data_IF_902338896022
#
_entry.id   IF_902338896022
#
_cell.length_a   1.000
_cell.length_b   1.000
_cell.length_c   1.000
_cell.angle_alpha   90.00
_cell.angle_beta   90.00
_cell.angle_gamma   90.00
#
_symmetry.space_group_name_H-M   'P 1'
#
loop_
_entity.id
_entity.type
_entity.pdbx_description
1 polymer ?
#
# COMPACT_ATOMS: atom_id res chain seq x y z
N UNK A 1 2.40 -8.41 -20.34
CA UNK A 1 0.88 -8.29 -19.65
C UNK A 1 0.44 -7.23 -20.83
N UNK A 2 -0.34 -7.56 -21.43
CA UNK A 2 -1.71 -6.60 -22.36
C UNK A 2 -2.73 -5.89 -21.45
N UNK A 3 -2.15 -4.63 -21.29
CA UNK A 3 -2.77 -3.45 -20.15
C UNK A 3 -4.64 -3.83 -20.69
N UNK A 4 -5.09 -4.35 -19.60
CA UNK A 4 -6.96 -3.89 -19.73
C UNK A 4 -6.78 -2.74 -20.27
N UNK A 5 -7.70 -2.34 -20.49
CA UNK A 5 -8.45 -0.79 -20.23
C UNK A 5 -8.88 -0.29 -19.24
N UNK A 6 -8.78 0.55 -18.87
CA UNK A 6 -8.94 1.09 -17.35
C UNK A 6 -10.69 1.16 -16.97
N UNK A 7 -11.26 1.15 -18.32
CA UNK A 7 -12.84 0.63 -17.34
C UNK A 7 -12.66 -0.87 -17.74
N UNK A 8 -12.29 -2.26 -18.11
CA UNK A 8 -12.19 -3.64 -17.93
C UNK A 8 -12.04 -3.79 -15.81
N UNK A 9 -10.72 -2.90 -15.51
CA UNK A 9 -10.10 -3.04 -13.96
C UNK A 9 -10.89 -2.21 -13.41
N UNK A 10 -11.86 -1.61 -13.53
CA UNK A 10 -13.44 -0.76 -12.67
C UNK A 10 -14.10 -1.66 -12.78
N UNK A 11 -14.13 -2.15 -13.90
CA UNK A 11 -15.49 -2.97 -14.02
C UNK A 11 -15.06 -4.56 -12.99
N UNK A 12 -14.22 -5.09 -13.09
CA UNK A 12 -13.60 -6.20 -11.99
C UNK A 12 -13.30 -6.01 -10.85
N UNK A 13 -13.42 -4.63 -10.39
CA UNK A 13 -12.76 -4.36 -9.10
C UNK A 13 -14.36 -4.26 -8.27
N UNK A 14 -15.69 -3.79 -9.52
CA UNK A 14 -16.77 -3.55 -8.90
C UNK A 14 -17.61 -5.05 -8.63
N UNK A 15 -17.27 -5.72 -9.42
CA UNK A 15 -17.75 -7.12 -9.34
C UNK A 15 -17.47 -8.02 -8.24
N UNK A 16 -15.92 -7.51 -8.00
CA UNK A 16 -15.01 -8.20 -6.53
C UNK A 16 -15.69 -7.44 -5.33
N UNK A 17 -16.20 -6.14 -5.23
CA UNK A 17 -16.51 -5.76 -4.03
C UNK A 17 -17.99 -6.19 -4.13
N UNK A 18 -18.97 -6.01 -5.35
CA UNK A 18 -20.03 -6.56 -5.07
C UNK A 18 -20.48 -7.53 -4.43
N UNK A 19 -19.53 -9.26 -4.87
CA UNK A 19 -19.37 -10.41 -4.54
C UNK A 19 -18.97 -10.46 -3.12
N UNK A 20 -17.94 -9.66 -1.97
CA UNK A 20 -17.40 -9.51 -1.28
C UNK A 20 -18.69 -8.85 -0.40
N UNK A 21 -19.10 -8.21 -0.65
CA UNK A 21 -20.05 -7.13 0.07
C UNK A 21 -21.66 -8.47 -0.13
N UNK A 22 -22.34 -8.77 -1.23
CA UNK A 22 -23.16 -10.27 -0.94
C UNK A 22 -22.40 -11.30 -0.10
N UNK A 23 -21.67 -11.68 -0.61
CA UNK A 23 -21.13 -13.28 0.54
C UNK A 23 -21.19 -12.68 2.08
N UNK A 24 -20.67 -11.14 2.44
CA UNK A 24 -20.73 -10.41 3.64
C UNK A 24 -22.20 -10.89 4.63
N UNK A 25 -23.27 -10.38 3.55
CA UNK A 25 -24.63 -10.05 4.01
C UNK A 25 -25.23 -11.60 4.15
N UNK A 26 -25.21 -12.38 2.82
CA UNK A 26 -25.51 -13.98 2.87
C UNK A 26 -24.89 -14.60 4.09
N UNK A 27 -23.88 -14.57 4.47
CA UNK A 27 -23.42 -14.92 5.68
C UNK A 27 -23.75 -14.66 7.16
N UNK A 28 -23.94 -13.36 7.38
CA UNK A 28 -24.40 -12.74 8.34
C UNK A 28 -26.09 -13.21 8.48
N UNK A 29 -26.70 -13.44 7.61
CA UNK A 29 -28.10 -13.56 7.63
C UNK A 29 -27.92 -14.93 7.65
N UNK A 30 -27.12 -16.02 7.55
CA UNK A 30 -27.42 -17.35 7.35
C UNK A 30 -26.82 -17.60 8.83
N UNK A 31 -25.82 -17.15 9.43
CA UNK A 31 -25.37 -16.98 11.12
C UNK A 31 -26.40 -16.65 11.90
N UNK A 32 -27.01 -15.49 11.43
CA UNK A 32 -28.66 -15.08 12.33
C UNK A 32 -29.68 -16.02 12.70
N UNK A 33 -29.75 -16.33 11.40
CA UNK A 33 -30.37 -17.58 11.64
C UNK A 33 -30.60 -19.03 12.34
N UNK A 34 -29.17 -19.44 11.74
CA UNK A 34 -29.00 -20.43 12.88
C UNK A 34 -28.63 -20.41 14.57
N UNK A 35 -27.70 -19.03 15.18
CA UNK A 35 -28.24 -18.57 16.07
C UNK A 35 -29.46 -18.25 16.49
N UNK A 36 -30.53 -18.21 15.75
CA UNK A 36 -32.38 -18.36 16.72
C UNK A 36 -32.60 -19.69 16.75
N UNK A 37 -32.17 -20.14 15.67
CA UNK A 37 -32.99 -21.73 15.79
C UNK A 37 -31.98 -22.75 16.63
N UNK A 38 -30.65 -22.65 17.26
CA UNK A 38 -29.67 -22.75 18.27
C UNK A 38 -30.49 -22.32 19.59
N UNK A 39 -30.91 -21.01 19.99
CA UNK A 39 -31.79 -20.55 20.99
C UNK A 39 -32.93 -20.96 21.46
N UNK A 40 -33.53 -21.27 19.88
CA UNK A 40 -35.51 -21.89 20.14
C UNK A 40 -35.13 -22.99 20.97
N UNK A 41 -34.50 -24.19 20.01
CA UNK A 41 -33.72 -25.55 20.24
C UNK A 41 -33.71 -25.51 22.08
N UNK A 42 -32.87 -24.62 22.71
CA UNK A 42 -32.58 -24.48 24.04
C UNK A 42 -33.86 -24.31 24.78
N UNK A 43 -34.49 -23.21 24.35
CA UNK A 43 -35.55 -23.08 25.29
C UNK A 43 -36.86 -23.85 25.30
N UNK A 44 -36.92 -24.72 24.32
CA UNK A 44 -37.62 -25.87 24.47
C UNK A 44 -37.26 -27.12 25.36
N UNK A 45 -36.00 -27.39 25.34
CA UNK A 45 -35.57 -28.44 26.20
C UNK A 45 -35.55 -27.68 27.75
N UNK A 46 -35.66 -26.17 28.06
CA UNK A 46 -35.42 -25.54 29.44
C UNK A 46 -36.97 -25.71 29.89
N UNK A 47 -38.00 -25.66 28.63
CA UNK A 47 -39.45 -25.74 28.97
C UNK A 47 -39.57 -27.45 29.31
N UNK A 48 -38.81 -28.66 28.28
CA UNK A 48 -39.36 -29.44 28.57
C UNK A 48 -38.91 -30.24 30.07
N UNK A 49 -37.66 -29.52 30.55
CA UNK A 49 -36.80 -29.60 31.79
C UNK A 49 -37.73 -29.27 33.07
N UNK A 50 -38.72 -27.68 32.67
CA UNK A 50 -39.31 -27.44 33.57
C UNK A 50 -40.41 -27.86 33.96
N UNK A 51 -40.75 -28.94 33.02
CA UNK A 51 -42.37 -29.29 33.04
C UNK A 51 -42.31 -30.74 33.67
N UNK A 52 -40.96 -31.60 33.72
CA UNK A 52 -40.62 -32.26 34.61
C UNK A 52 -40.40 -32.39 36.01
N UNK A 53 -40.04 -31.11 36.73
CA UNK A 53 -40.23 -30.40 38.33
C UNK A 53 -41.73 -30.81 38.26
N UNK A 54 -42.43 -30.58 37.70
CA UNK A 54 -44.02 -29.91 38.11
C UNK A 54 -44.61 -31.12 38.58
N UNK A 55 -45.09 -31.81 39.44
CA UNK A 55 -45.76 -32.77 40.36
C UNK A 55 -46.89 -33.05 40.00
N UNK A 56 -47.39 -31.77 38.80
CA UNK A 56 -48.90 -32.60 38.39
C UNK A 56 -48.70 -32.93 37.13
N UNK A 57 -47.75 -33.07 36.65
CA UNK A 57 -47.17 -33.93 35.11
C UNK A 57 -47.10 -35.47 35.25
N UNK A 58 -47.64 -36.37 36.20
CA UNK A 58 -47.91 -37.85 35.97
C UNK A 58 -48.30 -38.58 35.04
N UNK A 59 -48.78 -37.69 34.04
CA UNK A 59 -49.54 -38.57 32.23
C UNK A 59 -48.19 -39.38 31.87
N UNK A 60 -48.19 -40.30 31.81
CA UNK A 60 -47.40 -41.29 31.07
C UNK A 60 -46.85 -40.80 29.29
N UNK A 61 -47.87 -40.29 29.05
CA UNK A 61 -47.53 -39.42 27.26
C UNK A 61 -47.01 -38.45 27.74
N UNK A 62 -46.53 -37.27 28.62
CA UNK A 62 -46.17 -36.21 28.62
C UNK A 62 -44.94 -36.60 29.06
N UNK A 63 -44.57 -37.69 29.90
CA UNK A 63 -43.30 -38.14 30.40
C UNK A 63 -42.61 -38.61 29.31
N UNK A 64 -43.20 -39.36 28.31
CA UNK A 64 -42.12 -39.89 27.13
C UNK A 64 -42.14 -39.00 26.17
N UNK A 65 -42.86 -38.03 25.93
CA UNK A 65 -42.53 -36.70 24.90
C UNK A 65 -40.98 -36.26 25.40
N UNK A 66 -41.52 -35.67 26.77
CA UNK A 66 -40.24 -34.84 27.29
C UNK A 66 -39.12 -35.92 27.14
N UNK A 67 -39.09 -37.21 27.46
CA UNK A 67 -37.86 -37.82 27.36
C UNK A 67 -37.29 -38.08 26.02
N UNK A 68 -38.50 -38.24 24.69
CA UNK A 68 -38.23 -38.40 23.07
C UNK A 68 -37.54 -36.60 23.08
N UNK A 69 -37.77 -35.55 23.54
CA UNK A 69 -37.24 -34.38 23.45
C UNK A 69 -35.75 -34.19 24.10
N UNK A 70 -35.75 -34.69 25.00
CA UNK A 70 -34.03 -35.07 25.27
C UNK A 70 -33.51 -35.99 25.07
N UNK A 71 -33.96 -37.35 24.44
CA UNK A 71 -32.87 -38.18 23.84
C UNK A 71 -32.41 -37.64 22.35
N UNK A 72 -33.35 -36.88 21.54
CA UNK A 72 -33.30 -36.03 20.25
C UNK A 72 -31.89 -34.70 20.44
N UNK A 73 -32.13 -34.77 21.77
CA UNK A 73 -31.25 -33.84 21.99
C UNK A 73 -29.26 -33.74 21.52
N UNK A 74 -28.87 -33.25 19.79
CA UNK A 74 -27.66 -33.81 19.87
C UNK A 74 -26.66 -32.19 20.04
N UNK A 75 -27.50 -31.69 20.55
CA UNK A 75 -26.38 -30.25 20.22
C UNK A 75 -26.03 -29.69 22.04
N UNK A 76 -27.40 -29.75 22.41
CA UNK A 76 -26.63 -28.72 24.02
C UNK A 76 -26.07 -29.55 25.03
N UNK A 77 -25.33 -29.61 25.83
CA UNK A 77 -24.95 -29.74 26.71
C UNK A 77 -25.82 -30.03 28.05
N UNK A 78 -25.88 -31.30 28.51
CA UNK A 78 -26.99 -31.51 29.43
C UNK A 78 -25.52 -32.62 30.49
N UNK A 79 -25.96 -31.99 32.39
CA UNK A 79 -25.11 -32.84 32.63
C UNK A 79 -26.16 -33.14 34.33
N UNK A 80 -26.13 -34.39 34.89
CA UNK A 80 -26.71 -34.28 35.95
C UNK A 80 -26.08 -34.20 37.63
N UNK A 81 -25.99 -33.69 38.57
CA UNK A 81 -25.81 -33.32 39.46
C UNK A 81 -26.13 -34.22 41.16
N UNK A 82 -25.66 -34.43 42.23
CA UNK A 82 -26.37 -34.37 43.00
C UNK A 82 -26.24 -33.33 43.79
N UNK A 83 -27.04 -33.43 44.71
CA UNK A 83 -27.44 -32.42 46.18
C UNK A 83 -25.84 -31.53 46.31
N UNK A 84 -24.94 -32.05 46.20
CA UNK A 84 -23.43 -31.62 46.74
C UNK A 84 -22.85 -30.64 45.32
N UNK A 85 -23.34 -30.68 44.34
CA UNK A 85 -22.84 -30.23 42.36
C UNK A 85 -22.38 -31.88 42.42
N UNK A 86 -21.65 -32.37 43.15
CA UNK A 86 -20.76 -33.35 42.54
C UNK A 86 -21.39 -34.01 40.85
N UNK A 87 -20.36 -34.11 39.99
CA UNK A 87 -21.49 -35.20 38.40
C UNK A 87 -21.81 -36.65 39.13
N UNK A 88 -23.01 -37.09 37.91
CA UNK A 88 -23.36 -38.56 38.04
C UNK A 88 -23.10 -38.68 36.94
N UNK A 89 -22.20 -39.70 37.13
CA UNK A 89 -21.29 -40.15 35.16
C UNK A 89 -21.49 -41.91 35.65
N UNK A 90 -23.36 -41.74 34.88
CA UNK A 90 -24.24 -42.86 34.71
C UNK A 90 -24.40 -42.74 33.21
N UNK A 91 -24.75 -44.01 32.74
CA UNK A 91 -25.34 -43.80 31.17
C UNK A 91 -26.81 -43.16 31.45
N UNK A 92 -26.97 -42.19 30.58
CA UNK A 92 -27.75 -41.75 30.20
C UNK A 92 -27.77 -40.28 31.24
N UNK A 93 -26.95 -39.38 31.97
CA UNK A 93 -26.82 -38.97 32.87
C UNK A 93 -25.91 -38.02 32.73
N UNK A 94 -25.90 -37.49 31.03
CA UNK A 94 -24.96 -36.68 31.06
C UNK A 94 -25.06 -37.16 29.31
N UNK A 95 -25.06 -35.63 28.10
CA UNK A 95 -24.84 -35.68 27.21
C UNK A 95 -24.19 -34.39 27.01
N UNK A 96 -24.03 -34.36 25.40
CA UNK A 96 -23.18 -33.62 24.55
C UNK A 96 -22.24 -32.63 25.13
N UNK A 97 -21.49 -33.41 26.09
CA UNK A 97 -20.43 -32.88 27.08
C UNK A 97 -19.26 -33.24 26.14
N UNK A 98 -18.04 -31.88 26.26
CA UNK A 98 -16.95 -32.28 25.45
C UNK A 98 -15.94 -33.22 26.19
N UNK A 99 -15.41 -34.18 25.25
CA UNK A 99 -14.36 -35.59 25.79
C UNK A 99 -13.40 -34.40 26.53
N UNK A 100 -12.88 -33.40 26.10
CA UNK A 100 -11.99 -33.13 26.79
C UNK A 100 -12.14 -32.24 28.15
N UNK A 101 -13.49 -32.42 28.78
CA UNK A 101 -14.10 -32.08 29.75
C UNK A 101 -14.09 -33.28 30.71
N UNK A 102 -14.51 -34.49 30.05
CA UNK A 102 -14.43 -35.53 31.05
C UNK A 102 -12.82 -36.79 31.45
N UNK A 103 -12.09 -35.69 30.92
CA UNK A 103 -10.62 -36.28 30.94
C UNK A 103 -10.32 -36.44 32.24
N UNK A 104 -10.85 -35.30 33.02
CA UNK A 104 -10.50 -34.81 34.58
C UNK A 104 -11.51 -34.54 35.33
N UNK A 105 -11.92 -34.30 36.38
CA UNK A 105 -12.93 -34.24 37.44
C UNK A 105 -12.89 -32.70 37.95
N UNK A 106 -11.56 -31.86 37.50
CA UNK A 106 -11.40 -31.06 37.99
C UNK A 106 -11.87 -29.73 36.72
N UNK A 107 -12.00 -30.31 35.19
CA UNK A 107 -12.46 -29.57 34.04
C UNK A 107 -13.95 -30.25 33.94
N UNK A 108 -14.28 -31.10 34.68
CA UNK A 108 -15.96 -31.33 34.98
C UNK A 108 -16.23 -30.58 35.31
N UNK A 109 -16.19 -30.29 36.89
CA UNK A 109 -16.45 -29.47 37.87
C UNK A 109 -16.38 -27.59 37.25
N UNK A 110 -15.37 -27.23 36.44
CA UNK A 110 -14.92 -26.12 35.82
C UNK A 110 -16.19 -25.71 34.86
N UNK A 111 -16.20 -26.97 33.94
CA UNK A 111 -17.63 -26.97 32.84
C UNK A 111 -19.19 -26.32 33.76
N UNK A 112 -19.43 -27.43 34.67
CA UNK A 112 -20.39 -27.34 35.37
C UNK A 112 -20.97 -26.17 36.34
N UNK A 113 -19.83 -25.77 36.56
CA UNK A 113 -19.59 -24.24 37.39
C UNK A 113 -19.92 -23.22 36.34
N UNK A 114 -19.17 -23.26 35.25
CA UNK A 114 -19.58 -22.32 34.23
C UNK A 114 -20.97 -22.54 33.36
N UNK A 115 -21.69 -23.67 33.24
CA UNK A 115 -23.18 -23.96 33.41
C UNK A 115 -24.10 -23.49 33.91
N UNK A 116 -23.69 -23.60 35.25
CA UNK A 116 -24.40 -22.75 36.40
C UNK A 116 -24.74 -20.59 36.51
N UNK A 117 -23.47 -20.84 35.93
CA UNK A 117 -23.09 -19.22 35.90
C UNK A 117 -24.05 -18.35 34.62
N UNK A 118 -24.55 -19.70 33.16
CA UNK A 118 -25.11 -19.16 31.77
C UNK A 118 -26.54 -19.36 32.55
N UNK A 119 -27.00 -20.21 33.02
CA UNK A 119 -28.09 -20.90 33.11
C UNK A 119 -28.65 -21.09 34.88
N UNK A 120 -29.40 -21.21 35.48
CA UNK A 120 -30.32 -21.73 36.41
C UNK A 120 -30.14 -23.34 36.40
N UNK A 121 -29.68 -23.81 37.06
CA UNK A 121 -29.71 -25.54 37.52
C UNK A 121 -31.55 -25.69 37.15
N UNK A 122 -32.23 -26.80 37.04
CA UNK A 122 -33.40 -27.30 37.22
C UNK A 122 -33.55 -28.38 38.16
N UNK A 123 -33.72 -28.08 39.71
CA UNK A 123 -33.73 -29.49 40.41
C UNK A 123 -35.01 -30.38 40.38
N UNK A 124 -34.46 -31.27 40.23
CA UNK A 124 -35.49 -32.81 40.25
C UNK A 124 -35.67 -33.24 41.40
N UNK A 125 -36.86 -33.33 41.96
CA UNK A 125 -37.00 -34.20 43.26
C UNK A 125 -37.48 -35.44 43.39
N UNK A 126 -36.66 -36.81 43.70
CA UNK A 126 -36.27 -37.76 43.86
C UNK A 126 -36.82 -38.88 44.74
N UNK A 127 -38.03 -39.41 44.43
CA UNK A 127 -38.89 -40.20 45.45
C UNK A 127 -38.17 -40.75 46.87
N UNK A 128 -37.02 -41.08 46.84
CA UNK A 128 -35.76 -41.25 47.87
C UNK A 128 -35.87 -40.55 48.85
N UNK A 129 -36.21 -38.83 48.36
CA UNK A 129 -35.88 -37.68 49.30
C UNK A 129 -34.49 -37.05 48.74
N UNK A 130 -33.85 -37.91 48.07
CA UNK A 130 -32.46 -36.95 47.57
C UNK A 130 -32.71 -36.08 46.47
N UNK A 131 -32.62 -34.80 46.29
CA UNK A 131 -32.64 -33.78 45.24
C UNK A 131 -31.09 -33.95 44.38
N UNK A 132 -31.57 -33.64 42.75
CA UNK A 132 -30.76 -33.89 41.80
C UNK A 132 -30.44 -32.52 40.99
N UNK A 133 -29.72 -32.22 40.40
CA UNK A 133 -29.97 -31.00 39.51
C UNK A 133 -29.58 -30.83 38.17
N UNK A 134 -30.27 -30.90 37.14
CA UNK A 134 -30.19 -30.79 35.85
C UNK A 134 -29.07 -29.67 35.67
N UNK A 135 -28.03 -29.69 35.10
CA UNK A 135 -27.12 -27.90 34.03
C UNK A 135 -27.19 -28.46 33.20
N UNK A 136 -26.91 -27.00 32.66
CA UNK A 136 -27.51 -27.29 30.83
C UNK A 136 -26.65 -25.95 29.90
N UNK A 137 -26.59 -25.85 28.98
CA UNK A 137 -25.48 -24.80 28.56
C UNK A 137 -26.14 -24.12 26.98
N UNK A 138 -25.48 -23.50 26.56
CA UNK A 138 -25.33 -22.96 25.26
C UNK A 138 -25.07 -24.44 23.92
N UNK A 139 -25.44 -25.01 23.14
CA UNK A 139 -24.92 -25.69 22.21
C UNK A 139 -23.41 -25.19 21.97
N UNK A 140 -22.47 -26.03 21.86
CA UNK A 140 -21.29 -26.14 21.12
C UNK A 140 -21.28 -24.83 19.90
N UNK A 141 -22.13 -25.52 18.86
CA UNK A 141 -22.21 -24.42 17.94
C UNK A 141 -22.45 -22.83 17.70
N UNK A 142 -23.18 -22.92 18.89
CA UNK A 142 -23.59 -21.07 19.23
C UNK A 142 -22.23 -21.01 19.98
N UNK A 143 -21.83 -21.34 21.00
CA UNK A 143 -20.55 -20.38 21.40
C UNK A 143 -19.21 -20.38 20.25
N UNK A 144 -19.33 -21.42 19.41
CA UNK A 144 -18.62 -20.71 18.33
C UNK A 144 -18.73 -19.86 17.19
N UNK A 145 -20.09 -19.98 17.26
CA UNK A 145 -20.83 -18.48 16.32
C UNK A 145 -20.21 -17.07 16.84
N UNK A 146 -20.12 -17.13 18.59
CA UNK A 146 -19.76 -15.85 18.51
C UNK A 146 -18.56 -15.53 17.88
N UNK A 147 -17.65 -15.97 17.99
CA UNK A 147 -16.33 -15.40 17.04
C UNK A 147 -16.46 -14.90 15.34
N UNK A 148 -17.74 -15.14 15.15
CA UNK A 148 -18.18 -14.98 14.14
C UNK A 148 -17.84 -13.51 13.33
N UNK A 149 -18.42 -12.22 14.45
CA UNK A 149 -18.59 -10.55 14.01
C UNK A 149 -16.79 -10.64 14.21
N UNK A 150 -15.72 -11.27 14.92
CA UNK A 150 -14.83 -11.00 15.17
C UNK A 150 -14.04 -11.84 13.57
N UNK A 151 -14.05 -13.13 13.08
CA UNK A 151 -13.73 -13.67 11.70
C UNK A 151 -14.08 -12.85 10.86
N UNK A 152 -15.59 -12.18 11.04
CA UNK A 152 -15.56 -11.13 9.70
C UNK A 152 -14.77 -9.63 9.83
N UNK A 153 -14.77 -9.20 10.94
CA UNK A 153 -14.11 -7.75 11.12
C UNK A 153 -13.14 -7.67 10.76
N UNK A 154 -11.89 -9.05 10.49
CA UNK A 154 -10.68 -9.34 10.00
C UNK A 154 -10.33 -9.55 8.45
N UNK A 155 -11.49 -10.58 8.28
CA UNK A 155 -11.67 -10.74 6.33
C UNK A 155 -12.31 -9.03 5.69
N UNK A 156 -13.04 -8.49 6.34
CA UNK A 156 -13.24 -7.11 5.73
C UNK A 156 -11.96 -6.23 5.88
N UNK A 157 -11.12 -5.68 7.22
CA UNK A 157 -9.74 -5.16 6.92
C UNK A 157 -8.83 -5.87 6.22
N UNK A 158 -8.81 -7.27 5.77
CA UNK A 158 -8.07 -7.55 4.87
C UNK A 158 -8.72 -7.01 3.72
N UNK A 159 -9.84 -6.94 3.04
CA UNK A 159 -10.21 -6.38 1.90
C UNK A 159 -10.16 -4.96 1.66
N UNK A 160 -9.98 -4.24 2.52
CA UNK A 160 -9.92 -2.46 2.67
C UNK A 160 -8.24 -2.39 2.89
N UNK A 161 -7.98 -3.31 2.98
CA UNK A 161 -6.58 -3.00 2.66
C UNK A 161 -5.86 -3.15 1.33
N UNK A 162 -6.22 -4.34 0.52
CA UNK A 162 -5.92 -4.54 -0.93
C UNK A 162 -6.74 -3.78 -1.79
N UNK A 163 -7.65 -2.88 -1.10
CA UNK A 163 -8.23 -1.99 -2.17
C UNK A 163 -7.67 -0.58 -2.12
N UNK A 164 -7.53 -0.22 -0.72
CA UNK A 164 -6.13 0.89 -0.64
C UNK A 164 -4.79 0.92 -1.09
N UNK A 165 -4.72 -0.39 -1.32
CA UNK A 165 -3.51 -0.92 -1.94
C UNK A 165 -3.31 -0.50 -3.77
N UNK A 166 -4.72 -1.16 -4.17
CA UNK A 166 -5.05 -1.40 -5.36
C UNK A 166 -5.39 0.19 -6.16
N UNK A 167 -6.13 0.86 -5.18
CA UNK A 167 -6.08 2.48 -5.48
C UNK A 167 -4.87 3.21 -5.83
N UNK A 168 -4.04 3.08 -4.72
CA UNK A 168 -2.95 3.48 -4.64
C UNK A 168 -1.78 3.39 -5.93
N UNK A 169 -1.67 2.15 -6.22
CA UNK A 169 -0.73 1.27 -7.55
C UNK A 169 -1.97 2.15 -8.43
N UNK A 170 -2.99 1.92 -9.03
CA UNK A 170 -3.77 2.15 -10.34
C UNK A 170 -3.30 4.10 -10.31
N UNK A 171 -3.22 5.10 -9.28
CA UNK A 171 -2.69 6.59 -9.41
C UNK A 171 -1.74 6.62 -10.05
N UNK A 172 -0.21 5.66 -9.29
CA UNK A 172 1.08 5.95 -9.86
C UNK A 172 1.09 5.80 -11.35
N UNK A 173 -0.04 4.45 -11.74
CA UNK A 173 0.58 4.14 -12.91
C UNK A 173 -0.38 5.44 -14.15
N UNK A 174 -1.73 5.67 -13.67
CA UNK A 174 -2.48 6.71 -14.46
C UNK A 174 -1.54 7.46 -14.61
N UNK A 175 -0.36 8.44 -13.44
CA UNK A 175 0.08 9.58 -13.52
C UNK A 175 1.64 8.88 -14.66
N UNK A 176 2.14 8.05 -14.62
CA UNK A 176 2.83 7.67 -15.24
C UNK A 176 2.76 7.51 -16.59
N UNK A 177 1.59 6.71 -17.07
CA UNK A 177 1.41 6.94 -18.37
C UNK A 177 0.82 8.02 -19.29
N UNK A 178 0.01 9.12 -18.46
CA UNK A 178 -0.35 10.45 -18.61
C UNK A 178 1.16 11.27 -18.90
N UNK A 179 2.09 11.30 -18.15
CA UNK A 179 3.47 11.87 -18.79
C UNK A 179 4.45 11.12 -19.81
N UNK A 180 4.16 9.80 -20.00
CA UNK A 180 4.96 9.19 -21.20
C UNK A 180 4.40 9.58 -22.26
N UNK A 181 3.00 9.76 -22.63
CA UNK A 181 2.20 10.13 -23.39
C UNK A 181 2.02 10.98 -24.03
N UNK A 182 1.91 12.13 -22.98
CA UNK A 182 2.66 13.41 -23.33
C UNK A 182 3.62 14.10 -23.64
N UNK A 183 4.89 13.48 -23.30
CA UNK A 183 6.41 13.44 -23.30
C UNK A 183 6.84 12.76 -25.09
N UNK A 184 5.91 11.91 -25.31
CA UNK A 184 6.17 11.10 -26.95
C UNK A 184 5.30 12.10 -27.84
N UNK A 185 4.16 12.42 -27.48
CA UNK A 185 3.67 13.58 -28.37
C UNK A 185 3.74 14.54 -28.57
N UNK A 186 4.76 15.49 -27.61
CA UNK A 186 4.93 16.65 -27.05
C UNK A 186 6.69 16.84 -28.54
N UNK A 187 7.38 15.59 -28.04
CA UNK A 187 8.50 15.25 -29.13
C UNK A 187 8.11 15.07 -30.57
N UNK A 188 7.19 14.25 -30.74
CA UNK A 188 6.96 14.21 -32.26
C UNK A 188 6.28 15.57 -32.72
N UNK A 189 5.57 16.63 -32.10
CA UNK A 189 4.73 17.75 -32.13
C UNK A 189 5.95 18.39 -32.39
N UNK A 190 7.22 18.49 -32.01
CA UNK A 190 8.56 19.65 -32.00
C UNK A 190 8.82 19.24 -32.59
N UNK A 191 8.97 17.64 -33.36
CA UNK A 191 10.05 17.63 -33.94
C UNK A 191 10.15 17.76 -35.76
N UNK A 192 8.71 18.02 -35.99
CA UNK A 192 7.93 18.37 -37.00
C UNK A 192 8.55 19.23 -37.39
N UNK A 193 8.03 20.64 -36.90
CA UNK A 193 8.72 22.11 -37.18
C UNK A 193 9.86 21.87 -36.88
N UNK A 194 10.91 21.59 -36.28
CA UNK A 194 12.52 21.49 -35.99
C UNK A 194 12.83 20.93 -36.90
N UNK A 195 12.60 20.07 -37.79
CA UNK A 195 12.97 19.13 -39.02
C UNK A 195 13.08 20.06 -40.00
N UNK A 196 11.92 20.86 -40.14
CA UNK A 196 11.94 22.13 -41.43
C UNK A 196 12.74 23.35 -40.90
N UNK A 197 12.69 23.54 -39.60
CA UNK A 197 13.57 24.74 -39.06
C UNK A 197 15.41 24.45 -39.88
N UNK A 198 15.76 23.40 -39.52
CA UNK A 198 17.01 22.55 -39.69
C UNK A 198 17.60 22.85 -40.82
N UNK A 199 16.49 22.14 -42.03
CA UNK A 199 16.61 22.70 -42.97
C UNK A 199 16.65 24.03 -44.14
N UNK A 200 15.43 25.02 -43.48
CA UNK A 200 15.95 26.56 -43.80
C UNK A 200 17.42 27.29 -43.25
N UNK A 201 17.81 26.19 -41.97
CA UNK A 201 18.92 26.79 -41.23
C UNK A 201 20.21 26.73 -42.69
N UNK A 202 20.13 25.16 -43.22
CA UNK A 202 21.27 24.84 -44.22
C UNK A 202 20.88 25.20 -45.29
N UNK A 203 20.06 25.99 -45.42
CA UNK A 203 19.82 26.77 -47.40
C UNK A 203 20.50 27.93 -46.80
N UNK A 204 19.82 28.56 -45.55
CA UNK A 204 20.78 29.97 -45.27
C UNK A 204 22.30 30.31 -45.60
N UNK A 205 22.89 28.90 -44.86
CA UNK A 205 24.01 28.33 -44.17
C UNK A 205 24.88 28.78 -45.99
N UNK A 206 23.98 27.69 -46.97
CA UNK A 206 24.42 27.48 -48.21
C UNK A 206 24.89 29.10 -49.03
N UNK A 207 23.34 29.99 -48.72
CA UNK A 207 23.47 31.32 -49.27
C UNK A 207 24.42 32.01 -48.52
N UNK A 208 24.57 32.57 -47.50
CA UNK A 208 25.32 32.85 -47.18
C UNK A 208 26.27 32.64 -45.37
N UNK A 209 27.34 31.40 -45.43
CA UNK A 209 28.13 31.43 -44.29
C UNK A 209 28.86 31.96 -43.77
N UNK A 210 29.32 33.34 -44.16
CA UNK A 210 29.75 34.16 -43.07
C UNK A 210 28.68 34.91 -42.44
N UNK A 211 27.29 34.30 -42.48
CA UNK A 211 26.70 34.91 -41.23
C UNK A 211 26.28 34.82 -39.63
N UNK A 212 26.74 35.62 -39.11
CA UNK A 212 26.83 35.53 -37.40
C UNK A 212 25.05 35.15 -37.30
N UNK A 213 24.29 36.21 -37.72
CA UNK A 213 22.72 35.62 -37.77
C UNK A 213 22.48 34.11 -37.70
N UNK A 214 22.55 33.58 -39.17
CA UNK A 214 22.64 31.67 -39.22
C UNK A 214 23.03 31.07 -38.14
N UNK A 215 24.84 31.31 -37.79
CA UNK A 215 25.20 30.25 -36.48
C UNK A 215 24.67 30.89 -35.44
N UNK A 216 24.38 31.96 -34.91
CA UNK A 216 23.15 31.79 -33.50
C UNK A 216 21.90 31.09 -33.76
N UNK A 217 21.28 31.26 -35.04
CA UNK A 217 19.85 30.75 -35.21
C UNK A 217 20.11 29.31 -35.38
N UNK A 218 21.54 28.34 -35.76
CA UNK A 218 21.69 27.05 -35.71
C UNK A 218 22.08 26.66 -34.62
N UNK A 219 22.49 27.18 -33.76
CA UNK A 219 22.71 26.95 -32.04
C UNK A 219 21.32 26.80 -31.64
N UNK A 220 20.78 27.89 -31.84
CA UNK A 220 18.93 27.76 -31.43
C UNK A 220 18.31 26.55 -31.77
N UNK A 221 18.09 26.31 -32.92
CA UNK A 221 17.64 25.21 -33.31
C UNK A 221 18.21 23.62 -33.39
N UNK A 222 19.65 23.91 -33.25
CA UNK A 222 20.42 22.28 -32.30
C UNK A 222 20.00 22.84 -30.70
N UNK A 223 19.80 23.18 -30.11
CA UNK A 223 19.31 23.79 -28.37
C UNK A 223 18.12 22.60 -28.67
N UNK A 224 16.86 23.15 -29.44
CA UNK A 224 15.86 22.98 -29.88
C UNK A 224 15.47 21.47 -29.70
N UNK A 225 16.68 21.05 -30.60
CA UNK A 225 16.72 19.48 -31.23
C UNK A 225 17.08 18.89 -29.73
N UNK A 226 18.14 19.39 -28.96
CA UNK A 226 18.44 18.34 -27.66
C UNK A 226 17.27 18.38 -27.22
N UNK A 227 16.82 19.24 -26.63
CA UNK A 227 15.55 19.56 -25.56
C UNK A 227 14.20 18.39 -26.49
N UNK A 228 13.79 18.53 -27.56
CA UNK A 228 13.10 17.42 -28.48
C UNK A 228 13.22 15.55 -27.92
N UNK A 229 14.42 15.84 -28.23
CA UNK A 229 14.95 13.96 -28.12
C UNK A 229 15.28 13.73 -26.78
N UNK A 230 15.29 14.45 -25.73
CA UNK A 230 15.24 14.48 -24.05
C UNK A 230 13.20 13.85 -23.78
N UNK A 231 12.55 14.92 -24.26
CA UNK A 231 11.49 14.14 -24.12
C UNK A 231 11.11 13.29 -25.06
N UNK A 232 11.85 12.91 -25.88
CA UNK A 232 11.44 11.45 -26.72
C UNK A 232 11.88 10.29 -26.24
N UNK A 233 12.86 10.43 -25.14
CA UNK A 233 13.86 9.55 -24.38
C UNK A 233 12.66 9.43 -23.07
N UNK A 234 12.20 10.20 -22.77
CA UNK A 234 11.38 10.45 -21.47
C UNK A 234 9.67 9.39 -21.86
N UNK A 235 9.55 9.39 -22.97
CA UNK A 235 8.25 8.83 -23.39
C UNK A 235 9.37 6.97 -23.93
N UNK A 236 9.63 6.77 -23.69
CA UNK A 236 10.54 5.43 -24.33
C UNK A 236 10.93 4.79 -23.29
N UNK A 237 11.39 3.50 -22.86
CA UNK A 237 12.43 2.91 -22.04
C UNK A 237 13.66 3.29 -22.44
N UNK A 238 14.80 4.29 -21.91
CA UNK A 238 15.75 3.92 -22.19
C UNK A 238 17.16 3.04 -22.04
N UNK A 239 17.82 2.71 -23.25
CA UNK A 239 19.30 1.62 -22.87
C UNK A 239 20.40 2.45 -22.15
N UNK A 240 20.20 1.59 -21.09
CA UNK A 240 21.37 1.68 -20.09
C UNK A 240 22.80 0.85 -20.26
N UNK A 241 23.68 1.75 -20.32
CA UNK A 241 25.14 1.20 -20.87
C UNK A 241 25.98 1.61 -19.98
N UNK A 242 26.82 0.43 -19.05
CA UNK A 242 27.81 0.33 -18.20
C UNK A 242 29.02 1.17 -18.99
N UNK A 243 28.58 2.72 -18.67
CA UNK A 243 29.77 3.65 -18.85
C UNK A 243 30.30 4.70 -17.39
N UNK A 244 31.63 5.67 -18.12
CA UNK A 244 32.06 6.12 -16.80
C UNK A 244 31.30 7.41 -16.41
N UNK A 245 30.88 7.36 -15.39
CA UNK A 245 29.86 8.49 -14.61
C UNK A 245 31.14 9.37 -14.38
N UNK A 246 31.80 9.68 -13.67
CA UNK A 246 32.92 10.83 -13.33
C UNK A 246 32.96 11.49 -15.10
N UNK A 247 33.17 10.59 -15.97
CA UNK A 247 32.92 11.39 -17.42
C UNK A 247 31.83 12.31 -17.84
N UNK A 248 30.84 11.25 -17.78
CA UNK A 248 29.92 12.07 -17.93
C UNK A 248 29.35 13.23 -17.10
N UNK A 249 29.63 13.32 -15.92
CA UNK A 249 29.72 14.23 -14.85
C UNK A 249 30.80 15.72 -15.37
N UNK A 250 32.10 15.01 -15.99
CA UNK A 250 32.97 16.23 -16.12
C UNK A 250 32.61 16.65 -17.80
N UNK A 251 32.05 15.92 -18.35
CA UNK A 251 31.75 16.56 -20.02
C UNK A 251 30.34 17.74 -19.41
N UNK A 252 29.36 16.97 -18.27
CA UNK A 252 28.35 18.47 -18.41
C UNK A 252 28.96 19.58 -17.51
N UNK A 253 30.21 19.14 -16.20
CA UNK A 253 30.66 20.34 -15.32
C UNK A 253 31.57 21.40 -16.88
N UNK A 254 32.15 21.01 -17.69
CA UNK A 254 32.65 21.88 -18.73
C UNK A 254 31.93 22.50 -19.38
N UNK A 255 30.58 21.86 -19.99
CA UNK A 255 29.88 22.12 -20.69
C UNK A 255 29.28 23.27 -20.17
N UNK A 256 28.17 23.36 -18.62
CA UNK A 256 27.87 23.94 -18.07
C UNK A 256 28.77 25.48 -17.19
N UNK A 257 29.69 25.27 -17.39
CA UNK A 257 30.93 26.25 -16.58
C UNK A 257 31.01 27.76 -16.98
N UNK A 258 31.27 27.47 -18.65
CA UNK A 258 31.77 29.09 -19.11
C UNK A 258 30.15 29.81 -19.44
N UNK A 259 28.95 28.90 -19.12
CA UNK A 259 27.66 29.22 -19.58
C UNK A 259 26.23 29.52 -17.76
N UNK A 260 27.47 29.65 -16.47
CA UNK A 260 26.84 30.10 -15.51
C UNK A 260 27.68 31.62 -15.68
N UNK A 261 26.96 31.88 -14.64
CA UNK A 261 27.42 33.34 -14.19
C UNK A 261 28.78 33.16 -13.32
N UNK A 262 29.69 33.75 -14.05
CA UNK A 262 31.21 34.26 -13.59
C UNK A 262 31.58 34.11 -11.80
N UNK A 263 30.22 35.00 -11.02
CA UNK A 263 30.46 34.83 -9.85
C UNK A 263 30.02 33.66 -9.05
N UNK A 264 29.44 32.96 -9.79
CA UNK A 264 29.73 31.55 -9.35
C UNK A 264 31.36 30.68 -9.42
N UNK A 265 31.03 30.32 -7.80
CA UNK A 265 32.34 29.41 -8.14
C UNK A 265 32.04 27.93 -8.10
N UNK A 266 32.44 27.23 -9.15
CA UNK A 266 31.78 25.68 -9.20
C UNK A 266 32.38 25.10 -9.60
N UNK A 267 32.72 23.65 -8.67
CA UNK A 267 33.43 23.17 -8.10
C UNK A 267 32.67 21.68 -8.43
N UNK A 268 33.98 20.59 -9.19
CA UNK A 268 33.33 19.21 -9.58
C UNK A 268 34.49 18.59 -8.71
N UNK A 269 35.00 17.64 -8.00
CA UNK A 269 35.28 16.65 -6.85
C UNK A 269 34.88 15.43 -7.37
N UNK A 270 35.28 14.38 -7.49
CA UNK A 270 35.53 12.95 -7.79
C UNK A 270 36.40 12.06 -7.58
N UNK A 271 36.23 10.62 -7.11
CA UNK A 271 37.46 9.80 -7.00
C UNK A 271 38.97 9.85 -8.73
N UNK A 272 40.01 9.45 -7.95
CA UNK A 272 40.38 9.15 -8.99
C UNK A 272 40.51 8.39 -10.43
N UNK A 273 39.79 7.34 -9.89
CA UNK A 273 39.19 5.79 -10.54
C UNK A 273 37.97 6.19 -11.24
N UNK A 274 38.20 5.16 -12.18
CA UNK A 274 36.93 5.61 -12.82
C UNK A 274 35.43 4.53 -12.24
N UNK A 275 34.35 5.85 -12.54
CA UNK A 275 33.07 4.92 -11.39
C UNK A 275 32.22 4.55 -12.74
N UNK A 276 32.24 3.09 -12.75
CA UNK A 276 31.22 2.51 -13.86
C UNK A 276 29.59 2.39 -13.04
N UNK A 277 29.31 2.81 -13.91
CA UNK A 277 27.79 2.68 -13.48
C UNK A 277 26.56 2.75 -15.23
N UNK A 278 25.55 1.46 -14.90
CA UNK A 278 24.80 1.43 -15.81
C UNK A 278 23.94 2.76 -15.91
N UNK A 279 24.07 3.43 -16.73
CA UNK A 279 23.35 4.94 -17.26
C UNK A 279 23.36 5.39 -18.96
N UNK A 280 21.71 6.00 -19.01
CA UNK A 280 21.75 6.87 -20.28
C UNK A 280 22.74 8.32 -20.16
N UNK A 281 23.57 8.38 -20.34
CA UNK A 281 24.09 9.46 -20.64
C UNK A 281 23.45 11.10 -21.10
N UNK A 282 22.43 10.46 -21.62
CA UNK A 282 21.70 11.89 -22.22
C UNK A 282 20.63 12.00 -20.97
N UNK A 283 20.29 11.11 -20.36
CA UNK A 283 19.04 11.01 -19.77
C UNK A 283 20.18 11.91 -18.34
N UNK A 284 21.27 11.22 -17.91
CA UNK A 284 22.24 11.99 -16.91
C UNK A 284 22.47 12.98 -16.92
N UNK A 285 22.93 13.37 -18.56
CA UNK A 285 23.36 15.13 -18.78
C UNK A 285 22.03 15.65 -18.32
N UNK A 286 20.60 15.50 -18.78
CA UNK A 286 19.89 16.52 -18.37
C UNK A 286 19.42 16.18 -16.77
N UNK A 287 19.63 15.82 -15.94
CA UNK A 287 19.69 15.82 -14.72
C UNK A 287 20.55 16.65 -13.99
N UNK A 288 22.38 16.17 -13.94
CA UNK A 288 22.95 17.04 -13.81
C UNK A 288 22.81 18.83 -14.14
N UNK A 289 22.22 18.96 -15.33
CA UNK A 289 21.96 20.16 -16.32
C UNK A 289 20.84 20.87 -15.03
N UNK A 290 19.51 19.98 -14.75
CA UNK A 290 18.63 20.52 -13.98
C UNK A 290 19.03 20.85 -12.55
N UNK A 291 20.05 20.02 -11.86
CA UNK A 291 20.12 19.89 -10.70
C UNK A 291 21.37 21.79 -10.65
N UNK A 292 22.10 21.93 -11.31
CA UNK A 292 23.08 22.83 -11.33
C UNK A 292 22.27 24.27 -11.85
N UNK A 293 21.39 24.54 -12.23
CA UNK A 293 20.01 25.54 -13.20
C UNK A 293 19.23 25.61 -11.47
N UNK A 294 18.82 24.43 -10.95
CA UNK A 294 18.13 24.89 -10.22
C UNK A 294 19.25 25.12 -8.20
N UNK A 295 20.32 24.96 -8.49
CA UNK A 295 21.12 25.85 -7.46
C UNK A 295 21.74 27.03 -7.77
N UNK A 296 21.94 27.40 -9.38
CA UNK A 296 22.21 28.54 -9.50
C UNK A 296 20.85 29.70 -9.88
N UNK A 297 19.78 29.51 -9.64
CA UNK A 297 18.84 30.22 -9.07
C UNK A 297 18.18 30.37 -8.43
N UNK A 298 18.50 29.19 -7.19
CA UNK A 298 18.91 29.35 -5.87
C UNK A 298 20.09 30.38 -5.07
N UNK A 299 20.72 30.29 -5.92
CA UNK A 299 22.26 31.19 -5.35
C UNK A 299 21.91 32.62 -6.35
N UNK A 300 20.71 33.07 -7.22
CA UNK A 300 20.25 33.93 -7.99
C UNK A 300 22.18 34.65 -8.83
N UNK A 301 22.57 33.30 -8.93
CA UNK A 301 23.65 33.30 -10.18
C UNK A 301 24.83 34.05 -9.34
N UNK A 302 25.18 34.25 -7.93
CA UNK A 302 26.47 34.37 -7.38
C UNK A 302 26.23 33.36 -6.33
N UNK A 303 27.15 32.75 -6.06
CA UNK A 303 27.69 31.64 -4.67
C UNK A 303 28.32 30.41 -4.84
N UNK A 304 28.43 29.45 -4.30
CA UNK A 304 29.49 28.60 -4.45
C UNK A 304 28.48 27.19 -4.77
N UNK A 305 28.76 26.19 -5.58
CA UNK A 305 28.27 24.89 -6.60
C UNK A 305 29.49 23.84 -6.30
N UNK A 306 29.31 23.03 -5.53
CA UNK A 306 30.08 21.90 -5.60
C UNK A 306 29.17 21.08 -6.12
N UNK A 307 29.82 19.45 -6.36
CA UNK A 307 28.90 18.51 -7.44
C UNK A 307 30.39 17.60 -6.45
N UNK A 308 29.85 16.81 -5.87
CA UNK A 308 30.80 15.57 -5.20
C UNK A 308 30.08 14.24 -5.85
N UNK A 309 31.47 13.59 -6.31
CA UNK A 309 31.05 11.83 -7.00
C UNK A 309 31.63 11.01 -5.90
N UNK A 310 30.87 10.00 -5.38
CA UNK A 310 31.66 9.48 -4.62
C UNK A 310 31.27 7.67 -4.43
N UNK A 311 31.53 6.90 -3.90
CA UNK A 311 31.03 5.32 -3.74
C UNK A 311 31.30 4.91 -2.10
N UNK A 312 30.48 3.91 -2.42
CA UNK A 312 31.31 3.13 -0.85
C UNK A 312 30.40 1.35 -1.54
N UNK A 313 30.36 0.87 -0.65
CA UNK A 313 30.53 -0.79 -1.13
C UNK A 313 28.75 -0.95 -1.76
N UNK A 314 28.18 -0.69 -2.20
CA UNK A 314 26.69 -0.62 -2.07
C UNK A 314 26.21 0.26 -3.56
N UNK A 315 26.27 1.45 -3.18
CA UNK A 315 25.89 2.72 -3.85
C UNK A 315 26.89 3.78 -4.56
N UNK A 316 26.54 4.44 -5.43
CA UNK A 316 27.36 5.68 -6.13
C UNK A 316 26.51 6.75 -5.60
N UNK A 317 27.10 7.97 -4.96
CA UNK A 317 26.56 9.16 -4.71
C UNK A 317 26.72 10.55 -5.62
N UNK A 318 26.27 11.18 -5.98
CA UNK A 318 26.04 12.59 -7.19
C UNK A 318 25.78 13.51 -5.67
N UNK A 319 26.37 13.98 -4.84
CA UNK A 319 25.89 15.37 -4.12
C UNK A 319 25.62 16.87 -5.04
N UNK A 320 24.85 17.34 -5.10
CA UNK A 320 25.03 18.62 -5.61
C UNK A 320 25.14 19.50 -4.29
N UNK A 321 25.98 20.37 -4.22
CA UNK A 321 25.79 21.70 -2.89
C UNK A 321 26.14 22.43 -3.26
N UNK A 322 25.24 23.55 -2.78
CA UNK A 322 24.46 25.11 -3.46
C UNK A 322 24.74 25.62 -1.81
N UNK A 323 25.25 26.51 -1.85
CA UNK A 323 24.78 27.98 -0.67
C UNK A 323 23.68 29.16 -0.89
N UNK A 324 22.88 28.49 -1.90
CA UNK A 324 21.77 29.51 -2.22
C UNK A 324 20.28 30.00 -0.76
N UNK A 325 19.59 30.09 -1.38
CA UNK A 325 18.03 30.66 -0.32
C UNK A 325 17.53 29.59 0.54
N UNK A 326 18.46 27.98 -0.01
CA UNK A 326 17.82 26.82 0.81
C UNK A 326 16.19 26.96 0.98
N UNK A 327 15.96 25.95 1.51
CA UNK A 327 14.71 25.26 1.95
C UNK A 327 13.55 24.85 3.35
N UNK A 328 12.56 25.27 3.47
CA UNK A 328 11.41 24.77 4.58
C UNK A 328 11.32 23.52 4.74
N UNK A 329 11.36 22.50 5.68
CA UNK A 329 10.81 21.63 5.80
C UNK A 329 9.41 21.37 5.07
N UNK A 330 8.56 22.20 4.71
CA UNK A 330 7.13 21.75 3.76
C UNK A 330 7.72 22.03 2.47
N UNK A 331 8.62 22.88 1.53
CA UNK A 331 9.13 22.75 0.71
C UNK A 331 9.74 21.56 0.50
N UNK A 332 11.09 21.19 1.06
CA UNK A 332 11.83 19.67 0.84
C UNK A 332 10.72 18.54 0.39
N UNK A 333 9.63 18.69 1.60
CA UNK A 333 8.59 17.25 1.66
C UNK A 333 8.29 17.49 -0.10
N UNK A 334 8.13 18.81 -0.40
CA UNK A 334 6.81 18.71 -1.83
C UNK A 334 7.79 19.36 -3.19
N UNK A 335 9.00 19.81 -3.10
CA UNK A 335 9.68 19.83 -3.89
C UNK A 335 9.94 18.98 -5.45
N UNK A 336 9.59 17.50 -5.04
CA UNK A 336 9.87 16.63 -6.03
C UNK A 336 8.32 16.27 -6.94
N UNK A 337 7.30 17.04 -6.30
CA UNK A 337 5.93 17.13 -6.88
C UNK A 337 6.11 17.88 -8.04
N UNK A 338 5.32 17.43 -9.03
CA UNK A 338 5.15 17.73 -10.47
C UNK A 338 4.34 19.30 -10.02
N UNK A 339 4.69 20.37 -10.67
CA UNK A 339 4.41 21.66 -10.77
C UNK A 339 4.17 22.28 -9.56
N UNK A 340 4.97 21.80 -8.51
CA UNK A 340 5.44 22.73 -7.26
C UNK A 340 7.01 23.57 -7.88
N UNK A 341 6.61 24.60 -7.44
CA UNK A 341 7.74 25.73 -8.20
C UNK A 341 7.53 26.96 -7.23
N UNK A 342 8.70 27.17 -6.42
CA UNK A 342 8.86 28.94 -5.89
C UNK A 342 8.90 29.92 -6.85
N UNK A 343 9.18 29.65 -7.88
CA UNK A 343 9.62 30.41 -8.81
C UNK A 343 8.37 31.09 -9.42
N UNK A 344 8.36 32.52 -10.53
CA UNK A 344 7.24 33.23 -11.05
C UNK A 344 7.63 32.53 -12.35
N UNK A 345 8.46 32.53 -12.59
CA UNK A 345 8.36 31.74 -14.24
C UNK A 345 9.37 30.21 -14.15
N UNK A 346 7.94 29.25 -13.71
CA UNK A 346 8.55 28.12 -13.76
C UNK A 346 7.64 27.03 -13.72
N UNK A 347 7.81 25.47 -14.75
CA UNK A 347 6.79 25.12 -14.78
C UNK A 347 6.66 24.27 -13.43
N UNK A 348 8.09 23.76 -12.16
CA UNK A 348 7.83 22.89 -11.62
C UNK A 348 7.67 21.58 -12.30
N UNK A 349 8.72 20.95 -13.39
CA UNK A 349 8.45 20.56 -13.90
C UNK A 349 10.26 19.51 -13.46
N UNK A 350 11.27 20.55 -13.26
CA UNK A 350 12.16 19.88 -13.40
C UNK A 350 12.70 19.15 -12.66
N UNK A 351 12.75 19.32 -11.11
CA UNK A 351 12.71 18.40 -10.04
C UNK A 351 12.30 16.55 -10.35
N UNK A 352 10.77 17.10 -10.47
CA UNK A 352 10.10 15.62 -10.61
C UNK A 352 10.05 14.88 -11.57
N UNK A 353 10.58 15.32 -13.25
CA UNK A 353 11.41 14.60 -14.10
C UNK A 353 12.84 14.29 -13.62
N UNK A 354 13.46 14.71 -13.55
CA UNK A 354 15.07 14.01 -12.72
C UNK A 354 14.66 13.43 -11.79
N UNK A 355 13.75 13.62 -10.87
CA UNK A 355 13.30 12.65 -9.70
C UNK A 355 12.83 10.92 -10.51
N UNK A 356 12.02 11.29 -11.69
CA UNK A 356 11.25 10.15 -12.68
C UNK A 356 12.51 9.38 -13.39
N UNK A 357 13.47 10.53 -13.84
CA UNK A 357 14.75 9.69 -14.71
C UNK A 357 15.84 8.81 -13.63
N UNK A 358 15.77 9.44 -12.68
CA UNK A 358 16.88 8.59 -11.64
C UNK A 358 15.93 7.12 -11.08
N UNK A 359 14.81 7.39 -10.33
CA UNK A 359 13.98 6.02 -9.98
C UNK A 359 13.72 5.01 -10.40
N UNK A 360 12.81 5.97 -11.47
CA UNK A 360 12.49 4.92 -12.80
C UNK A 360 13.17 4.28 -13.94
N UNK A 361 14.45 5.11 -14.31
CA UNK A 361 14.87 4.21 -15.44
C UNK A 361 16.15 4.22 -14.90
N UNK A 362 17.02 4.79 -13.99
CA UNK A 362 18.25 4.12 -13.26
C UNK A 362 18.02 3.43 -11.86
N UNK A 363 16.66 3.14 -11.70
CA UNK A 363 16.52 2.14 -10.20
C UNK A 363 17.01 2.92 -9.24
N UNK A 364 17.68 4.04 -9.50
CA UNK A 364 18.17 4.97 -7.98
C UNK A 364 16.81 5.72 -6.81
N UNK A 365 17.83 6.29 -6.59
CA UNK A 365 17.09 7.92 -5.86
C UNK A 365 17.30 8.54 -6.08
N UNK A 366 16.55 10.12 -5.52
CA UNK A 366 16.82 10.89 -5.93
C UNK A 366 16.26 11.95 -4.64
N UNK A 367 17.32 12.69 -3.69
CA UNK A 367 16.39 13.18 -2.50
C UNK A 367 17.18 14.17 -1.70
N UNK A 368 16.29 15.59 -1.12
CA UNK A 368 17.46 16.56 -0.63
C UNK A 368 17.61 15.73 0.59
N UNK A 369 19.00 15.99 0.64
CA UNK A 369 19.81 15.51 2.01
C UNK A 369 19.98 16.07 2.85
N UNK A 370 19.79 17.40 2.81
CA UNK A 370 20.01 18.54 3.69
C UNK A 370 19.55 19.76 3.30
N UNK A 371 18.75 20.57 3.76
CA UNK A 371 18.39 22.06 3.17
C UNK A 371 18.29 22.56 4.53
N UNK A 372 18.94 24.45 4.88
CA UNK A 372 18.24 25.18 5.80
C UNK A 372 18.19 26.73 4.93
N UNK A 373 17.18 27.36 5.48
CA UNK A 373 16.60 28.62 4.87
C UNK A 373 18.13 29.62 5.17
N UNK A 374 18.55 29.94 4.35
CA UNK A 374 19.78 31.15 4.47
C UNK A 374 21.23 30.51 4.41
N UNK A 375 20.99 29.31 4.02
CA UNK A 375 22.46 28.33 4.21
C UNK A 375 22.87 27.17 2.85
N UNK A 376 21.66 27.22 2.23
CA UNK A 376 21.44 26.46 1.14
C UNK A 376 20.74 24.99 1.15
N UNK A 377 21.44 24.07 -0.07
CA UNK A 377 21.24 22.59 0.07
C UNK A 377 21.90 21.55 -0.57
N UNK A 378 21.83 20.54 -0.53
CA UNK A 378 22.64 19.46 -0.82
C UNK A 378 21.50 18.40 -1.69
N UNK A 379 21.33 18.52 -2.43
CA UNK A 379 20.61 17.56 -3.39
C UNK A 379 21.65 16.05 -3.79
N UNK A 380 21.04 14.87 -3.27
CA UNK A 380 21.36 13.58 -3.46
C UNK A 380 21.07 12.41 -4.31
N UNK A 381 21.72 12.77 -5.43
CA UNK A 381 21.57 11.10 -6.31
C UNK A 381 21.95 9.82 -5.75
N UNK A 382 21.64 8.67 -5.72
CA UNK A 382 21.78 7.45 -5.26
C UNK A 382 21.84 6.85 -6.38
N UNK A 383 22.78 5.55 -7.11
CA UNK A 383 22.76 4.85 -8.14
C UNK A 383 23.54 3.62 -7.73
#
# INVERSE_FOLDING_TARGET
MKYFPSYTRWAIFMFVTLAVVSLAVASTYLIRRLQKQEIDRVEVIATAMKFMQDEQTNDPKTLELILTIMKDNNSIPIILTDQEGNPILAEGTYRNIPSEALETPEKLKALIKKMGNTYQPFLIKMPNGKNQYIYYSNSLLLDKLDYYPLVLAVFISGYLLVCFWFFRTMRKNDEHFLWAGLAKETAHQIGTPLSSMMGWVEIMKMENPSSKGVKELEKDVNRLVVISERFSKIGSTPELNDLNLKETIQYNFDYLKPRISSKVDFKFNAPEEPVLVPHSKILMSWVIENMVKNAVDAMKGEGKLEINLYENDKHVFIDFKDNGCGMTNTQMKNVFRPGFSTKKRGWGLGLSLAKRVINEYHGGDIKVASSEVGKGTIFRVIL
#
